data_IF_202446580675
#
_entry.id   IF_202446580675
#
_cell.length_a   1.000
_cell.length_b   1.000
_cell.length_c   1.000
_cell.angle_alpha   90.00
_cell.angle_beta   90.00
_cell.angle_gamma   90.00
#
_symmetry.space_group_name_H-M   'P 1'
#
loop_
_entity.id
_entity.type
_entity.pdbx_description
1 polymer ?
#
# COMPACT_ATOMS: atom_id res chain seq x y z
N UNK A 1 15.41 -12.98 -13.84
CA UNK A 1 14.84 -12.28 -12.55
C UNK A 1 15.69 -11.43 -12.34
N UNK A 2 14.77 -9.67 -11.71
CA UNK A 2 15.25 -8.67 -12.01
C UNK A 2 15.51 -8.49 -9.87
N UNK A 3 15.85 -7.64 -9.35
CA UNK A 3 15.96 -7.72 -8.30
C UNK A 3 14.99 -7.47 -7.37
N UNK A 4 13.87 -6.48 -7.86
CA UNK A 4 12.89 -5.94 -8.02
C UNK A 4 11.50 -7.52 -8.11
N UNK A 5 11.64 -7.85 -8.69
CA UNK A 5 11.04 -9.37 -8.84
C UNK A 5 10.96 -10.30 -7.23
N UNK A 6 12.23 -10.07 -6.96
CA UNK A 6 12.23 -11.27 -5.89
C UNK A 6 12.00 -10.52 -4.61
N UNK A 7 12.13 -9.32 -4.91
CA UNK A 7 11.38 -8.53 -3.34
C UNK A 7 9.92 -8.18 -3.21
N UNK A 8 8.92 -8.34 -4.71
CA UNK A 8 7.72 -8.66 -4.82
C UNK A 8 7.13 -10.09 -4.33
N UNK A 9 8.15 -11.25 -4.87
CA UNK A 9 7.87 -12.45 -4.56
C UNK A 9 7.97 -12.80 -3.04
N UNK A 10 8.93 -12.40 -2.11
CA UNK A 10 9.42 -12.30 -1.10
C UNK A 10 7.97 -11.51 -0.09
N UNK A 11 7.48 -10.22 -0.36
CA UNK A 11 6.85 -9.83 0.01
C UNK A 11 5.09 -10.48 -0.15
N UNK A 12 4.99 -11.31 -1.00
CA UNK A 12 3.69 -11.84 -1.69
C UNK A 12 3.84 -13.19 -0.73
N UNK A 13 4.47 -13.64 -0.24
CA UNK A 13 5.23 -15.40 0.57
C UNK A 13 4.89 -15.25 1.74
N UNK A 14 5.16 -13.70 2.17
CA UNK A 14 4.88 -13.34 3.60
C UNK A 14 4.96 -11.42 3.94
N UNK A 15 3.94 -11.29 3.66
CA UNK A 15 3.61 -10.03 3.55
C UNK A 15 4.53 -8.78 4.68
N UNK A 16 3.77 -8.89 5.90
CA UNK A 16 4.40 -8.50 7.25
C UNK A 16 5.38 -8.40 7.32
N UNK A 17 6.31 -10.12 7.59
CA UNK A 17 7.34 -9.98 7.38
C UNK A 17 8.31 -9.28 6.66
N UNK A 18 8.48 -9.17 5.38
CA UNK A 18 9.06 -8.85 4.33
C UNK A 18 8.93 -7.55 4.05
N UNK A 19 7.60 -6.79 4.25
CA UNK A 19 7.21 -5.69 4.13
C UNK A 19 8.01 -5.20 5.13
N UNK A 20 7.85 -5.29 6.60
CA UNK A 20 8.63 -4.39 7.53
C UNK A 20 10.20 -4.53 7.35
N UNK A 21 10.04 -5.01 6.67
CA UNK A 21 12.29 -5.27 6.69
C UNK A 21 12.09 -3.81 5.12
N UNK A 22 11.40 -4.13 4.38
CA UNK A 22 11.52 -2.77 3.53
C UNK A 22 10.77 -1.71 3.47
N UNK A 23 9.97 -1.54 4.52
CA UNK A 23 10.19 -0.27 5.17
C UNK A 23 10.78 0.68 6.16
N UNK A 24 11.57 -0.52 6.81
CA UNK A 24 12.91 0.33 7.25
C UNK A 24 13.73 1.00 6.36
N UNK A 25 14.17 0.07 5.26
CA UNK A 25 15.28 0.52 4.15
C UNK A 25 14.90 1.84 2.68
N UNK A 26 13.39 1.72 3.06
CA UNK A 26 13.23 2.33 1.79
C UNK A 26 12.21 3.79 2.39
N UNK A 27 12.47 4.95 1.25
CA UNK A 27 11.82 5.90 1.19
C UNK A 27 10.11 6.07 0.91
N UNK A 28 8.66 6.72 1.32
CA UNK A 28 7.53 6.69 0.74
C UNK A 28 7.46 6.48 -0.68
N UNK A 29 8.19 7.08 -1.40
CA UNK A 29 8.02 6.66 -3.05
C UNK A 29 8.48 5.24 -3.25
N UNK A 30 9.28 4.83 -2.63
CA UNK A 30 9.56 3.19 -2.78
C UNK A 30 8.50 2.83 -2.23
N UNK A 31 7.79 2.67 -1.04
CA UNK A 31 6.67 2.18 -0.40
C UNK A 31 5.82 2.42 -1.60
N UNK A 32 5.19 3.51 -1.78
CA UNK A 32 4.08 3.76 -2.89
C UNK A 32 4.08 2.92 -4.03
N UNK A 33 5.21 2.68 -5.01
CA UNK A 33 5.50 2.37 -5.78
C UNK A 33 5.76 1.17 -6.03
N UNK A 34 6.50 0.42 -4.84
CA UNK A 34 6.11 -1.14 -4.57
C UNK A 34 4.43 -1.54 -4.32
N UNK A 35 3.64 -0.69 -3.30
CA UNK A 35 2.39 -1.09 -3.12
C UNK A 35 1.58 -1.00 -4.56
N UNK A 36 1.59 0.03 -5.53
CA UNK A 36 1.15 -0.26 -6.91
C UNK A 36 1.09 -1.31 -7.78
N UNK A 37 2.63 -1.63 -7.19
CA UNK A 37 2.96 -3.15 -8.62
C UNK A 37 2.32 -4.14 -7.66
N UNK A 38 2.54 -4.34 -6.41
CA UNK A 38 1.94 -5.66 -5.79
C UNK A 38 0.27 -5.77 -6.07
N UNK A 39 -0.32 -4.61 -5.91
CA UNK A 39 -1.88 -4.11 -5.85
C UNK A 39 -2.31 -5.47 -7.98
N UNK A 40 -1.60 -5.14 -8.59
CA UNK A 40 -1.82 -5.55 -9.58
C UNK A 40 -1.60 -7.56 -9.52
N UNK A 41 -0.93 -8.18 -9.33
CA UNK A 41 -0.39 -9.46 -8.90
C UNK A 41 -2.09 -9.99 -9.00
N UNK A 42 -2.08 -11.03 -9.86
CA UNK A 42 -3.45 -11.83 -9.88
C UNK A 42 -4.15 -12.04 -8.88
N UNK A 43 -5.17 -12.22 -8.35
CA UNK A 43 -5.80 -13.27 -7.00
C UNK A 43 -5.58 -12.65 -6.10
N UNK A 44 -4.74 -12.02 -5.77
CA UNK A 44 -4.18 -12.12 -4.06
C UNK A 44 -3.28 -10.52 -4.08
N UNK A 45 -3.42 -10.06 -4.73
CA UNK A 45 -2.21 -8.89 -4.84
C UNK A 45 -3.29 -7.42 -3.70
N UNK A 46 -4.72 -7.86 -3.80
CA UNK A 46 -5.25 -6.35 -3.01
C UNK A 46 -5.13 -7.03 -1.59
N UNK A 47 -5.26 -8.22 -1.27
CA UNK A 47 -5.09 -8.99 -0.14
C UNK A 47 -3.41 -8.09 0.90
N UNK A 48 -2.78 -8.88 -0.16
CA UNK A 48 -1.32 -8.68 0.02
C UNK A 48 -1.27 -6.72 0.05
N UNK A 49 -1.60 -6.08 -0.32
CA UNK A 49 -1.19 -4.92 0.03
C UNK A 49 -2.01 -4.24 1.30
N UNK A 50 -3.18 -4.64 1.72
CA UNK A 50 -3.70 -4.37 2.61
C UNK A 50 -2.96 -4.89 3.57
N UNK A 51 -2.33 -6.28 3.91
CA UNK A 51 -1.25 -6.64 5.24
C UNK A 51 -0.70 -5.48 4.96
N UNK A 52 -0.20 -5.42 4.07
CA UNK A 52 1.23 -4.12 4.15
C UNK A 52 0.99 -2.90 4.60
N UNK A 53 -0.27 -2.71 4.44
CA UNK A 53 -1.08 -0.52 4.76
C UNK A 53 -0.95 -1.16 6.54
N UNK A 54 -1.46 -2.48 6.61
CA UNK A 54 -1.87 -2.90 7.96
C UNK A 54 -0.84 -2.60 8.66
N UNK A 55 0.55 -3.42 8.30
CA UNK A 55 2.06 -3.76 8.71
C UNK A 55 2.57 -1.83 9.02
N UNK A 56 2.01 -0.94 8.24
CA UNK A 56 2.76 0.14 7.95
C UNK A 56 1.91 0.99 9.16
N UNK A 57 0.98 0.64 9.54
CA UNK A 57 0.20 1.44 10.25
C UNK A 57 0.35 0.93 11.57
N UNK A 58 0.24 -0.28 11.71
CA UNK A 58 0.86 -0.84 13.57
C UNK A 58 2.43 -0.37 14.06
N UNK A 59 3.29 -0.19 12.62
CA UNK A 59 4.79 0.13 13.24
C UNK A 59 4.85 1.62 13.43
N UNK A 60 4.00 2.26 12.89
CA UNK A 60 4.07 3.73 12.70
C UNK A 60 2.66 4.88 13.48
N UNK A 61 2.02 3.98 14.80
CA UNK A 61 1.40 3.94 15.09
C UNK A 61 0.38 4.65 14.71
N UNK A 62 -0.17 4.74 13.19
CA UNK A 62 -1.97 5.49 12.92
C UNK A 62 -2.83 5.10 13.05
N UNK A 63 -3.74 5.74 13.12
CA UNK A 63 -4.91 5.49 13.39
C UNK A 63 -6.25 4.76 12.69
N UNK A 64 -5.82 4.74 11.37
CA UNK A 64 -6.41 4.31 10.07
C UNK A 64 -5.21 3.64 9.63
N UNK A 65 -5.79 2.22 8.41
CA UNK A 65 -4.62 1.81 7.61
C UNK A 65 -4.06 2.34 6.53
N UNK A 66 -5.18 3.42 5.80
CA UNK A 66 -4.80 4.34 4.78
C UNK A 66 -3.78 5.22 5.01
N UNK A 67 -3.61 5.83 6.47
CA UNK A 67 -3.49 6.80 7.29
C UNK A 67 -2.18 7.54 6.58
N UNK A 68 -0.80 6.46 6.51
CA UNK A 68 0.60 6.55 6.07
C UNK A 68 0.22 7.21 4.78
N UNK A 69 -0.61 6.90 3.37
CA UNK A 69 -0.89 7.47 2.07
C UNK A 69 -1.44 8.31 2.53
N UNK A 70 -2.51 8.82 3.03
CA UNK A 70 -3.29 10.04 2.76
C UNK A 70 -1.82 10.69 3.62
N UNK A 71 -1.06 10.58 4.67
CA UNK A 71 -0.23 11.79 5.40
C UNK A 71 0.74 12.08 3.90
N UNK A 72 1.23 10.98 3.68
CA UNK A 72 2.09 11.69 2.16
C UNK A 72 1.39 12.30 0.72
N UNK A 73 0.06 11.88 0.82
CA UNK A 73 -0.27 12.82 -0.52
C UNK A 73 -0.51 13.70 0.26
N UNK A 74 -0.66 13.94 1.51
CA UNK A 74 -1.38 15.67 1.91
C UNK A 74 -0.01 16.65 2.06
N UNK A 75 0.93 15.84 2.33
CA UNK A 75 2.48 16.39 2.65
C UNK A 75 3.04 16.85 1.24
N UNK A 76 3.03 16.45 0.45
CA UNK A 76 4.04 15.98 -0.50
C UNK A 76 3.92 17.05 -1.69
N UNK A 77 4.54 17.80 -1.57
CA UNK A 77 4.51 19.04 -2.90
C UNK A 77 5.10 18.59 -4.46
N UNK A 78 5.40 17.45 -4.72
CA UNK A 78 5.63 16.99 -5.71
C UNK A 78 4.49 16.12 -6.60
N UNK A 79 4.15 16.33 -8.00
CA UNK A 79 2.85 16.07 -8.58
C UNK A 79 3.32 14.70 -8.93
N UNK A 80 4.00 14.03 -8.96
CA UNK A 80 4.27 12.27 -9.10
C UNK A 80 4.21 11.69 -7.91
N UNK A 81 4.53 11.98 -6.80
CA UNK A 81 4.53 11.36 -5.43
C UNK A 81 2.58 11.75 -5.36
N UNK A 82 2.08 12.74 -5.42
CA UNK A 82 0.37 12.98 -5.03
C UNK A 82 -0.44 11.68 -6.10
N UNK A 83 0.44 11.77 -7.30
CA UNK A 83 -0.24 11.19 -8.79
C UNK A 83 0.03 9.44 -8.42
N UNK A 84 1.16 9.17 -7.53
CA UNK A 84 1.37 7.60 -7.37
C UNK A 84 0.91 7.75 -6.20
N UNK A 85 0.34 8.04 -5.09
CA UNK A 85 -0.57 7.83 -3.44
C UNK A 85 -2.27 7.70 -4.56
N UNK A 86 -2.97 8.76 -4.99
CA UNK A 86 -3.60 8.63 -5.36
C UNK A 86 -4.46 7.05 -6.75
N UNK A 87 -3.22 7.06 -7.45
CA UNK A 87 -3.65 5.93 -8.10
C UNK A 87 -3.21 4.65 -7.15
N UNK A 88 -2.75 4.53 -6.32
CA UNK A 88 -2.77 3.38 -5.37
C UNK A 88 -4.44 3.45 -4.66
N UNK A 89 -4.79 4.73 -4.09
CA UNK A 89 -6.07 4.45 -3.57
C UNK A 89 -7.43 4.33 -4.51
N UNK A 90 -7.00 4.76 -5.94
CA UNK A 90 -7.91 4.41 -6.99
C UNK A 90 -7.99 2.72 -6.99
N UNK A 91 -6.75 2.09 -7.08
CA UNK A 91 -6.86 0.59 -7.71
C UNK A 91 -7.32 -0.07 -6.27
N UNK A 92 -6.74 0.38 -4.68
CA UNK A 92 -7.63 -0.43 -4.08
C UNK A 92 -9.28 -0.52 -4.01
N UNK A 93 -9.66 0.48 -4.41
CA UNK A 93 -11.44 0.95 -4.54
C UNK A 93 -11.78 0.04 -5.62
N UNK A 94 -10.78 0.27 -6.61
CA UNK A 94 -11.36 -0.99 -8.44
C UNK A 94 -10.99 -2.06 -7.98
N UNK A 95 -10.50 -2.60 -7.31
CA UNK A 95 -9.94 -4.10 -6.98
C UNK A 95 -10.23 -4.70 -5.97
N UNK A 96 -11.23 -4.15 -5.09
CA UNK A 96 -11.82 -4.03 -4.28
C UNK A 96 -12.28 -5.47 -4.05
N UNK A 97 -11.93 -6.54 -3.54
CA UNK A 97 -12.93 -8.45 -3.76
C UNK A 97 -14.58 -7.82 -3.11
N UNK A 98 -15.11 -7.16 -2.61
CA UNK A 98 -16.45 -6.95 -2.06
C UNK A 98 -16.66 -5.83 -2.52
N UNK A 99 -18.56 -5.53 -2.08
CA UNK A 99 -18.75 -4.33 -1.91
C UNK A 99 -18.33 -3.69 -0.25
N UNK A 100 -18.50 -4.54 0.58
CA UNK A 100 -18.36 -4.25 1.82
C UNK A 100 -16.27 -3.84 1.89
N UNK A 101 -15.14 -4.43 1.47
CA UNK A 101 -14.23 -4.11 1.64
C UNK A 101 -14.38 -2.67 0.88
N UNK A 102 -14.74 -2.44 -0.15
CA UNK A 102 -14.94 -0.99 -0.75
C UNK A 102 -15.46 -0.33 -0.16
N UNK A 103 -16.14 -0.10 0.79
CA UNK A 103 -17.21 0.60 1.96
C UNK A 103 -16.10 0.78 2.89
N UNK A 104 -15.39 0.17 3.81
CA UNK A 104 -14.25 0.19 4.31
C UNK A 104 -13.28 1.21 4.01
N UNK A 105 -12.50 0.92 2.90
CA UNK A 105 -11.64 1.47 2.40
C UNK A 105 -12.13 2.90 2.17
N UNK A 106 -13.53 3.51 1.49
CA UNK A 106 -14.15 4.21 1.76
C UNK A 106 -13.70 5.08 3.02
N UNK A 107 -14.53 4.29 3.87
CA UNK A 107 -14.42 4.96 5.34
C UNK A 107 -13.17 5.51 6.28
N UNK A 108 -12.05 4.47 5.83
CA UNK A 108 -10.59 4.82 6.12
C UNK A 108 -10.62 6.24 6.02
N UNK A 109 -10.97 6.39 4.29
CA UNK A 109 -10.58 8.13 3.55
C UNK A 109 -11.44 9.20 3.87
N UNK A 110 -12.71 8.77 4.85
CA UNK A 110 -13.45 9.94 5.06
C UNK A 110 -12.79 10.68 6.33
N UNK A 111 -12.42 9.69 7.57
CA UNK A 111 -12.32 9.88 8.58
C UNK A 111 -13.03 9.48 9.32
#
# INVERSE_FOLDING_TARGET
>A
MSDFEKIVDSIVSNPQKNFTQFLYDSNEDDLILLLNRLILIPEHGHNVVVQCLLCWQDLMDFKFGLEPVVSELTQTDREDAASACLKLINRLLKLAPSASSRIRIRHELDG
#
